data_IF_620287213511
#
_entry.id   IF_620287213511
#
_cell.length_a   1.000
_cell.length_b   1.000
_cell.length_c   1.000
_cell.angle_alpha   90.00
_cell.angle_beta   90.00
_cell.angle_gamma   90.00
#
_symmetry.space_group_name_H-M   'P 1'
#
loop_
_entity.id
_entity.type
_entity.pdbx_description
1 polymer ?
#
# COMPACT_ATOMS: atom_id res chain seq x y z
N UNK A 1 -12.52 14.98 -32.52
CA UNK A 1 -13.10 15.38 -31.59
C UNK A 1 -12.45 16.05 -30.71
N UNK A 2 -12.70 17.51 -30.29
CA UNK A 2 -11.86 18.13 -29.75
C UNK A 2 -11.67 17.50 -28.23
N UNK A 3 -10.48 16.94 -27.74
CA UNK A 3 -9.54 16.59 -26.81
C UNK A 3 -9.75 17.65 -25.50
N UNK A 4 -10.41 17.32 -24.60
CA UNK A 4 -11.03 18.10 -23.49
C UNK A 4 -9.26 18.61 -23.16
N UNK A 5 -9.36 19.76 -22.78
CA UNK A 5 -7.53 20.45 -22.48
C UNK A 5 -7.37 19.43 -20.97
N UNK A 6 -8.49 19.34 -20.27
CA UNK A 6 -8.59 18.85 -18.49
C UNK A 6 -8.07 17.19 -18.36
N UNK A 7 -7.72 16.56 -20.07
CA UNK A 7 -7.43 14.86 -19.86
C UNK A 7 -6.07 14.92 -20.49
N UNK A 8 -5.65 16.17 -20.71
CA UNK A 8 -4.12 15.96 -21.76
C UNK A 8 -2.99 16.28 -20.43
N UNK A 9 -2.18 15.49 -20.26
CA UNK A 9 -1.40 15.60 -19.22
C UNK A 9 0.40 15.69 -19.97
N UNK A 10 1.34 15.78 -19.15
CA UNK A 10 3.06 15.91 -19.55
C UNK A 10 3.21 14.46 -19.53
N UNK A 11 2.55 14.03 -18.04
CA UNK A 11 3.17 12.77 -17.76
C UNK A 11 1.74 12.01 -16.82
N UNK A 12 1.48 11.18 -17.26
CA UNK A 12 0.62 10.17 -16.49
C UNK A 12 1.49 8.98 -15.91
N UNK A 13 1.20 8.75 -14.68
CA UNK A 13 1.68 7.55 -13.98
C UNK A 13 0.88 6.08 -13.52
N UNK A 14 0.87 5.30 -13.79
CA UNK A 14 0.01 4.35 -13.49
C UNK A 14 0.64 3.66 -12.60
N UNK A 15 -0.34 3.59 -11.35
CA UNK A 15 0.04 2.69 -9.83
C UNK A 15 0.95 4.19 -8.87
N UNK A 16 -0.16 4.00 -7.83
CA UNK A 16 0.47 5.21 -6.34
C UNK A 16 1.18 4.73 -5.88
N UNK A 17 1.57 3.68 -5.80
CA UNK A 17 2.93 2.97 -4.61
C UNK A 17 4.10 3.60 -4.89
N UNK A 18 4.91 3.27 -4.01
CA UNK A 18 6.26 4.22 -3.75
C UNK A 18 7.40 4.26 -4.85
N UNK A 19 6.74 3.83 -5.77
CA UNK A 19 7.61 4.27 -7.51
C UNK A 19 6.71 4.87 -8.64
N UNK A 20 5.33 5.11 -7.86
CA UNK A 20 4.66 6.16 -8.80
C UNK A 20 4.55 7.22 -8.05
N UNK A 21 4.24 7.31 -6.78
CA UNK A 21 4.19 8.35 -5.85
C UNK A 21 4.80 9.78 -5.71
N UNK A 22 5.82 8.71 -5.82
CA UNK A 22 7.43 9.50 -5.66
C UNK A 22 7.77 10.17 -6.86
N UNK A 23 7.32 9.28 -8.14
CA UNK A 23 8.01 9.91 -10.05
C UNK A 23 6.53 11.07 -9.73
N UNK A 24 5.21 11.09 -9.44
CA UNK A 24 4.11 11.88 -9.76
C UNK A 24 4.76 13.05 -9.02
N UNK A 25 5.15 12.86 -7.60
CA UNK A 25 5.57 14.26 -6.77
C UNK A 25 6.78 15.35 -7.58
N UNK A 26 7.59 13.93 -8.17
CA UNK A 26 8.95 14.64 -8.08
C UNK A 26 9.16 15.71 -9.73
N UNK A 27 7.84 14.76 -10.58
CA UNK A 27 7.61 15.28 -12.00
C UNK A 27 6.77 16.81 -11.90
N UNK A 28 5.81 16.79 -10.85
CA UNK A 28 4.92 17.61 -10.70
C UNK A 28 5.61 19.23 -9.83
N UNK A 29 6.77 19.08 -9.01
CA UNK A 29 7.76 19.94 -8.78
C UNK A 29 9.00 20.52 -9.73
N UNK A 30 8.80 19.74 -10.60
CA UNK A 30 9.99 20.12 -11.83
C UNK A 30 8.50 20.89 -12.66
N UNK A 31 7.67 21.30 -12.69
CA UNK A 31 6.57 22.12 -13.12
C UNK A 31 5.95 21.17 -14.21
N UNK A 32 5.75 19.89 -14.37
CA UNK A 32 4.89 18.76 -15.25
C UNK A 32 3.66 19.19 -15.03
N UNK A 33 2.66 18.97 -15.93
CA UNK A 33 1.02 18.80 -15.46
C UNK A 33 1.36 17.09 -15.37
N UNK A 34 0.88 16.38 -13.86
CA UNK A 34 0.86 15.21 -13.98
C UNK A 34 -0.12 14.53 -13.69
N UNK A 35 -0.88 13.18 -14.01
CA UNK A 35 -2.35 12.63 -13.46
C UNK A 35 -1.26 11.35 -12.57
N UNK A 36 -1.56 10.85 -11.51
CA UNK A 36 -1.37 9.51 -10.77
C UNK A 36 -2.72 8.35 -10.38
N UNK A 37 -2.84 7.86 -10.93
CA UNK A 37 -3.92 6.82 -11.64
C UNK A 37 -3.36 5.34 -10.65
N UNK A 38 -4.42 5.04 -9.70
CA UNK A 38 -4.35 3.94 -8.65
C UNK A 38 -6.06 3.05 -8.36
N UNK A 39 -6.50 1.61 -8.44
CA UNK A 39 -7.10 1.10 -8.50
C UNK A 39 -7.33 1.45 -6.83
N UNK A 40 -6.94 1.14 -5.94
CA UNK A 40 -6.87 1.12 -4.49
C UNK A 40 -7.83 2.09 -3.67
N UNK A 41 -8.41 3.22 -4.00
CA UNK A 41 -8.97 3.90 -3.21
C UNK A 41 -8.06 5.16 -2.48
N UNK A 42 -6.88 4.45 -2.15
CA UNK A 42 -5.73 5.56 -1.35
C UNK A 42 -4.37 5.10 -1.91
N UNK A 43 -3.39 6.33 -1.80
CA UNK A 43 -2.09 5.86 -2.55
C UNK A 43 -1.44 5.22 -1.64
N UNK A 44 -0.48 4.70 -1.82
CA UNK A 44 0.67 4.26 -0.96
C UNK A 44 1.23 2.73 -1.48
N UNK A 45 0.02 1.74 -2.56
CA UNK A 45 0.51 0.83 -2.86
C UNK A 45 0.50 -0.45 -1.89
N UNK A 46 1.06 -1.24 -2.12
CA UNK A 46 1.09 -2.65 -1.26
C UNK A 46 2.00 -2.11 -0.11
N UNK A 47 2.87 -1.18 -0.02
CA UNK A 47 3.78 -1.11 0.99
C UNK A 47 3.14 -0.03 2.59
N UNK A 48 2.55 0.92 2.02
CA UNK A 48 1.88 1.78 2.77
C UNK A 48 0.41 1.06 3.67
N UNK A 49 -0.03 -0.08 2.35
CA UNK A 49 -1.56 -0.12 2.53
C UNK A 49 -1.39 -1.32 2.84
N UNK A 50 -0.90 -1.97 2.88
CA UNK A 50 -0.86 -4.16 3.07
C UNK A 50 0.68 -4.29 2.93
N UNK A 51 1.57 -3.74 3.53
CA UNK A 51 2.74 -4.46 3.22
C UNK A 51 3.93 -3.94 4.49
N UNK A 52 4.83 -2.80 3.99
CA UNK A 52 6.26 -2.49 4.99
C UNK A 52 5.49 -1.76 6.05
N UNK A 53 4.24 -0.82 5.96
CA UNK A 53 3.90 -0.16 7.17
C UNK A 53 3.30 -0.64 8.20
N UNK A 54 2.27 -2.05 7.64
CA UNK A 54 1.13 -1.97 8.90
C UNK A 54 2.32 -3.95 9.18
N UNK A 55 3.39 -4.29 8.73
CA UNK A 55 4.17 -5.11 9.02
C UNK A 55 5.16 -4.55 10.08
N UNK A 56 5.77 -3.39 9.95
CA UNK A 56 6.60 -2.67 10.65
C UNK A 56 6.15 -2.20 11.96
N UNK A 57 4.69 -2.00 11.94
CA UNK A 57 3.93 -1.15 13.01
C UNK A 57 3.85 -2.71 14.15
N UNK A 58 3.56 -3.57 13.41
CA UNK A 58 3.52 -4.99 14.20
C UNK A 58 4.43 -5.35 14.47
N UNK A 59 5.68 -5.48 14.18
CA UNK A 59 7.03 -6.00 14.32
C UNK A 59 7.39 -5.16 16.06
N UNK A 60 7.43 -3.82 15.78
CA UNK A 60 8.12 -2.75 16.44
C UNK A 60 7.23 -3.38 17.84
N UNK A 61 5.82 -3.18 17.57
CA UNK A 61 5.00 -4.00 19.13
C UNK A 61 4.81 -5.26 19.49
N UNK A 62 5.36 -6.23 18.41
CA UNK A 62 5.56 -7.38 19.35
C UNK A 62 6.90 -7.47 19.88
N UNK A 63 7.83 -6.77 19.79
CA UNK A 63 9.02 -6.60 19.78
C UNK A 63 9.45 -5.96 21.31
N UNK A 64 8.18 -4.77 21.21
CA UNK A 64 8.04 -4.26 22.32
C UNK A 64 7.46 -5.44 23.93
N UNK A 65 6.49 -5.48 23.17
CA UNK A 65 5.75 -7.21 24.19
C UNK A 65 6.86 -7.93 24.64
N UNK A 66 7.94 -8.56 23.82
CA UNK A 66 8.56 -9.35 24.11
C UNK A 66 9.61 -9.01 24.67
N UNK A 67 10.53 -8.30 24.49
CA UNK A 67 11.16 -7.20 25.95
C UNK A 67 10.51 -6.88 26.96
N UNK A 68 9.36 -6.58 26.84
CA UNK A 68 9.21 -6.62 28.09
C UNK A 68 8.68 -7.84 29.41
N UNK A 69 8.37 -8.57 28.39
CA UNK A 69 7.95 -10.14 29.01
C UNK A 69 9.76 -10.77 29.51
N UNK A 70 10.89 -10.00 29.18
CA UNK A 70 11.61 -10.79 29.73
C UNK A 70 13.05 -9.34 30.28
N UNK A 71 12.19 -8.47 30.78
CA UNK A 71 12.93 -7.92 31.39
C UNK A 71 13.40 -7.37 32.59
N UNK A 72 12.64 -8.74 33.58
CA UNK A 72 13.76 -9.34 34.60
C UNK A 72 14.96 -9.22 34.57
N UNK A 73 15.27 -9.90 34.00
CA UNK A 73 16.88 -10.70 32.98
C UNK A 73 17.97 -9.21 33.39
N UNK A 74 16.94 -7.93 33.02
CA UNK A 74 18.15 -6.65 33.07
C UNK A 74 17.18 -5.70 34.04
N UNK A 75 17.12 -6.56 35.26
CA UNK A 75 16.29 -5.91 36.69
C UNK A 75 15.59 -4.84 36.54
N UNK A 76 14.71 -4.80 35.25
CA UNK A 76 13.15 -4.69 35.23
C UNK A 76 12.39 -5.41 35.50
N UNK A 77 11.21 -4.97 36.79
CA UNK A 77 9.81 -5.61 37.25
C UNK A 77 8.60 -4.64 36.74
N UNK A 78 7.97 -5.51 35.45
CA UNK A 78 6.75 -4.64 35.21
C UNK A 78 5.98 -5.40 35.39
N UNK A 79 5.27 -6.74 35.97
CA UNK A 79 4.52 -7.58 36.46
C UNK A 79 3.95 -8.37 35.20
N UNK A 80 3.02 -8.81 35.80
CA UNK A 80 2.09 -9.30 34.45
C UNK A 80 2.20 -8.29 33.37
N UNK A 81 2.73 -8.77 32.09
CA UNK A 81 2.48 -8.26 30.96
C UNK A 81 1.17 -8.98 29.90
N UNK A 82 0.24 -8.01 29.16
CA UNK A 82 -0.74 -8.82 28.64
C UNK A 82 -0.85 -8.15 27.38
N UNK A 83 -1.55 -8.95 26.12
CA UNK A 83 -1.66 -8.29 24.85
C UNK A 83 -3.00 -8.06 24.83
N UNK A 84 -3.29 -6.76 24.52
CA UNK A 84 -4.72 -6.52 23.74
C UNK A 84 -4.71 -6.35 22.43
N UNK A 85 -4.74 -7.15 21.97
CA UNK A 85 -5.03 -7.42 20.18
C UNK A 85 -5.48 -5.81 19.55
N UNK A 86 -6.75 -5.54 20.09
CA UNK A 86 -7.41 -5.14 19.12
C UNK A 86 -6.61 -3.35 19.54
N UNK A 87 -6.25 -3.38 20.17
CA UNK A 87 -5.22 -2.00 20.43
C UNK A 87 -4.23 -2.02 19.62
N UNK A 88 -3.22 -3.32 19.60
CA UNK A 88 -1.98 -3.69 18.36
C UNK A 88 -2.69 -3.31 17.12
N UNK A 89 -3.43 -3.76 16.83
CA UNK A 89 -4.53 -3.52 15.41
C UNK A 89 -4.58 -1.91 14.98
N UNK A 90 -5.24 -1.40 15.79
CA UNK A 90 -5.62 -0.19 15.96
C UNK A 90 -4.76 0.93 15.50
N UNK A 91 -2.98 0.50 16.99
CA UNK A 91 -1.90 1.12 16.53
C UNK A 91 -1.34 0.96 15.11
N UNK A 92 -1.29 -0.60 14.67
CA UNK A 92 -1.24 -0.47 13.08
C UNK A 92 -1.70 0.32 12.09
N UNK A 93 -3.18 0.25 12.22
CA UNK A 93 -3.83 0.95 11.54
C UNK A 93 -3.82 2.54 11.27
N UNK A 94 -3.70 3.30 12.63
CA UNK A 94 -3.33 4.85 12.49
C UNK A 94 -2.05 5.00 11.75
N UNK A 95 -1.07 3.98 11.97
CA UNK A 95 0.38 3.91 11.07
C UNK A 95 -0.25 3.98 9.56
N UNK A 96 -0.95 3.43 9.38
CA UNK A 96 -1.09 3.00 7.76
C UNK A 96 -1.98 4.06 7.08
N UNK A 97 -2.93 4.78 8.01
CA UNK A 97 -4.04 6.05 7.81
C UNK A 97 -2.97 7.52 7.62
N UNK A 98 -2.16 7.26 8.56
CA UNK A 98 -1.04 8.59 8.77
C UNK A 98 -0.52 8.67 7.36
N UNK A 99 0.21 7.80 7.08
CA UNK A 99 1.03 7.71 5.63
C UNK A 99 0.49 7.97 4.67
N UNK A 100 -0.80 7.12 4.55
CA UNK A 100 -1.56 7.23 3.34
C UNK A 100 -2.40 8.25 3.14
N UNK A 101 -2.72 9.64 4.27
CA UNK A 101 -2.98 10.80 4.33
C UNK A 101 -2.18 11.69 4.12
N UNK A 102 -0.92 11.47 4.36
CA UNK A 102 0.37 12.13 4.36
C UNK A 102 0.66 12.06 2.58
N UNK A 103 0.88 11.09 2.09
CA UNK A 103 0.90 10.95 0.71
C UNK A 103 -0.02 12.11 -0.47
N UNK A 104 -1.65 12.05 0.06
CA UNK A 104 -2.47 12.55 -0.67
C UNK A 104 -2.36 13.41 -0.56
N UNK A 105 -2.38 14.30 1.00
CA UNK A 105 -1.85 15.53 0.99
C UNK A 105 -0.72 16.01 0.05
N UNK A 106 0.23 15.74 0.19
CA UNK A 106 1.69 15.92 -0.68
C UNK A 106 1.40 15.70 -1.96
N UNK A 107 0.24 14.65 -2.91
CA UNK A 107 -0.13 14.96 -3.90
C UNK A 107 -0.39 16.28 -4.37
N UNK A 108 -1.81 16.39 -3.15
CA UNK A 108 -2.63 17.65 -3.82
C UNK A 108 -2.07 19.19 -3.09
N UNK A 109 -1.03 19.21 -2.82
CA UNK A 109 -0.22 20.37 -2.50
C UNK A 109 0.36 20.31 -3.77
N UNK A 110 1.44 20.00 -4.15
CA UNK A 110 1.65 19.74 -5.67
C UNK A 110 1.04 19.54 -6.99
N UNK A 111 -0.28 19.35 -7.15
CA UNK A 111 -1.44 19.41 -8.05
C UNK A 111 -1.32 18.47 -8.74
N UNK A 112 -0.44 17.15 -8.36
CA UNK A 112 -0.92 16.05 -8.96
C UNK A 112 -2.19 15.90 -9.03
N UNK A 113 -3.06 15.70 -10.13
CA UNK A 113 -4.50 15.06 -10.52
C UNK A 113 -4.71 13.08 -10.07
N UNK A 114 -5.23 12.96 -8.93
CA UNK A 114 -5.56 11.92 -8.45
C UNK A 114 -6.10 11.02 -9.27
N UNK A 115 -6.38 10.23 -10.20
CA UNK A 115 -7.45 9.35 -10.55
C UNK A 115 -7.71 7.74 -10.23
N UNK A 116 -9.16 7.69 -9.25
CA UNK A 116 -9.39 6.69 -8.70
C UNK A 116 -10.20 5.63 -9.85
N UNK A 117 -8.96 4.35 -10.33
CA UNK A 117 -9.37 3.61 -11.23
C UNK A 117 -8.48 2.79 -11.64
N UNK A 118 -8.98 1.61 -12.80
CA UNK A 118 -8.30 0.57 -13.07
C UNK A 118 -7.74 1.26 -14.67
N UNK A 119 -6.58 1.59 -14.96
CA UNK A 119 -5.42 2.51 -15.90
C UNK A 119 -5.22 1.28 -17.28
N UNK A 120 -5.69 1.71 -18.41
CA UNK A 120 -5.35 0.52 -19.30
C UNK A 120 -4.45 1.14 -20.63
N UNK A 121 -3.68 1.28 -20.74
CA UNK A 121 -2.41 1.65 -22.14
C UNK A 121 -3.03 1.23 -23.83
N UNK A 122 -3.99 1.94 -24.18
CA UNK A 122 -4.56 1.67 -25.47
C UNK A 122 -3.78 1.71 -26.38
N UNK A 123 -3.14 2.93 -26.41
CA UNK A 123 -1.38 3.13 -27.07
C UNK A 123 -0.18 3.98 -26.98
N UNK A 124 0.83 4.45 -27.41
CA UNK A 124 1.48 4.88 -26.43
C UNK A 124 0.54 6.32 -26.45
N UNK A 125 1.29 7.35 -25.42
CA UNK A 125 0.55 8.06 -24.83
C UNK A 125 -1.14 8.22 -24.43
N UNK A 126 -2.01 6.85 -24.65
CA UNK A 126 -3.16 7.39 -24.60
C UNK A 126 -3.73 6.30 -23.59
N UNK A 127 -4.51 6.80 -22.39
CA UNK A 127 -4.89 5.33 -21.17
C UNK A 127 -6.39 5.70 -21.40
N UNK A 128 -6.72 4.62 -20.97
CA UNK A 128 -8.12 4.82 -20.62
C UNK A 128 -8.44 4.22 -18.80
N UNK A 129 -9.05 4.48 -18.62
CA UNK A 129 -9.67 4.63 -17.34
C UNK A 129 -10.86 3.77 -17.23
N UNK A 130 -10.81 2.92 -16.38
CA UNK A 130 -12.10 2.44 -15.70
C UNK A 130 -12.29 3.27 -14.32
N UNK A 131 -13.30 4.18 -14.08
CA UNK A 131 -13.59 4.30 -12.96
C UNK A 131 -13.60 3.92 -11.64
N UNK A 132 -13.38 3.91 -10.43
CA UNK A 132 -14.11 3.27 -9.40
C UNK A 132 -15.37 3.25 -9.17
N UNK A 133 -15.77 4.54 -9.43
CA UNK A 133 -17.16 5.25 -9.52
C UNK A 133 -18.10 5.15 -10.39
N UNK A 134 -17.69 4.39 -11.52
CA UNK A 134 -18.30 4.26 -12.77
C UNK A 134 -17.81 4.98 -14.08
N UNK A 135 -18.04 4.68 -14.58
CA UNK A 135 -18.09 5.14 -15.76
C UNK A 135 -16.28 5.01 -16.31
N UNK A 136 -15.93 5.65 -17.95
CA UNK A 136 -14.49 5.66 -18.47
C UNK A 136 -14.13 6.76 -18.70
N UNK A 137 -12.85 7.17 -18.46
CA UNK A 137 -12.24 8.36 -19.15
C UNK A 137 -10.61 8.44 -20.01
N UNK A 138 -10.95 8.72 -20.62
CA UNK A 138 -10.03 8.72 -21.81
C UNK A 138 -9.07 10.07 -21.25
N UNK A 139 -7.37 9.52 -20.67
CA UNK A 139 -6.60 10.62 -20.91
C UNK A 139 -5.30 10.46 -22.36
N UNK A 140 -4.64 11.61 -22.04
CA UNK A 140 -2.91 11.62 -22.58
C UNK A 140 -2.41 12.37 -22.12
N UNK A 141 -1.19 11.72 -22.49
CA UNK A 141 0.11 12.43 -22.35
C UNK A 141 1.04 11.89 -22.93
N UNK A 142 2.32 13.12 -22.76
CA UNK A 142 3.28 12.56 -23.76
C UNK A 142 4.57 11.86 -23.16
N UNK A 143 4.36 11.73 -21.98
CA UNK A 143 5.13 10.36 -21.17
C UNK A 143 4.07 9.41 -20.30
N UNK A 144 4.48 8.53 -20.38
CA UNK A 144 3.30 7.35 -19.35
C UNK A 144 4.55 6.64 -18.69
N UNK A 145 4.41 6.27 -16.99
CA UNK A 145 4.87 5.16 -16.16
C UNK A 145 4.21 4.38 -15.70
N UNK A 146 4.61 3.10 -16.31
CA UNK A 146 4.04 1.95 -15.79
C UNK A 146 4.74 1.97 -13.70
N UNK A 147 4.29 1.88 -12.91
CA UNK A 147 4.17 1.98 -11.61
C UNK A 147 3.33 0.98 -11.26
N UNK A 148 2.77 -0.23 -11.57
CA UNK A 148 1.89 -0.66 -11.20
C UNK A 148 2.43 -1.74 -9.88
N UNK A 149 3.23 -2.20 -9.99
CA UNK A 149 3.30 -3.20 -8.31
C UNK A 149 3.33 -4.78 -8.75
N UNK A 150 3.47 -4.83 -7.39
CA UNK A 150 3.50 -6.41 -7.64
C UNK A 150 1.75 -6.90 -6.56
N UNK A 151 1.82 -8.04 -7.26
CA UNK A 151 0.83 -8.99 -6.69
C UNK A 151 1.12 -10.35 -6.57
N UNK A 152 0.29 -10.97 -5.35
CA UNK A 152 0.60 -12.12 -4.42
C UNK A 152 1.12 -13.50 -5.83
N UNK A 153 1.84 -14.02 -5.50
CA UNK A 153 1.94 -15.13 -6.76
C UNK A 153 1.27 -16.20 -6.33
N UNK A 154 0.08 -16.92 -6.89
CA UNK A 154 -0.47 -18.24 -6.37
C UNK A 154 0.31 -19.13 -6.43
N UNK A 155 0.17 -20.21 -5.12
CA UNK A 155 0.79 -21.78 -5.10
C UNK A 155 -0.42 -22.43 -6.20
N UNK A 156 -0.17 -22.74 -6.60
CA UNK A 156 -0.21 -24.03 -7.79
C UNK A 156 -1.43 -25.46 -6.68
N UNK A 157 -2.30 -25.56 -7.15
CA UNK A 157 -3.27 -26.05 -6.22
C UNK A 157 -3.62 -25.38 -4.73
N UNK A 158 -3.17 -24.40 -4.18
CA UNK A 158 -3.92 -23.77 -2.93
C UNK A 158 -4.55 -22.88 -3.18
N UNK A 159 -5.93 -22.53 -2.87
CA UNK A 159 -6.59 -21.38 -3.03
C UNK A 159 -7.00 -20.67 -1.61
N UNK A 160 -5.92 -19.21 -2.05
CA UNK A 160 -6.15 -18.26 -0.64
C UNK A 160 -7.09 -17.58 -0.52
N UNK A 161 -8.20 -18.20 0.27
CA UNK A 161 -9.18 -17.75 0.94
C UNK A 161 -9.36 -16.19 2.08
N UNK A 162 -7.98 -16.09 2.46
CA UNK A 162 -7.68 -14.72 3.28
C UNK A 162 -8.72 -15.27 4.60
N UNK A 163 -8.57 -16.33 4.99
CA UNK A 163 -9.65 -16.63 6.14
C UNK A 163 -8.41 -17.77 6.68
N UNK A 164 -8.51 -19.00 6.33
CA UNK A 164 -7.48 -19.95 6.90
C UNK A 164 -6.39 -19.97 6.02
N UNK A 165 -5.95 -20.00 4.83
CA UNK A 165 -5.25 -20.04 3.71
C UNK A 165 -5.31 -18.37 3.41
N UNK A 166 -4.64 -17.69 4.07
CA UNK A 166 -4.14 -15.94 3.82
C UNK A 166 -2.65 -15.94 3.14
N UNK A 167 -2.96 -14.52 2.17
CA UNK A 167 -1.64 -14.28 2.02
C UNK A 167 -0.91 -13.54 2.90
N UNK A 168 0.12 -12.40 2.44
CA UNK A 168 0.76 -11.77 3.56
C UNK A 168 -0.27 -10.16 3.73
N UNK A 169 -1.36 -10.08 3.15
CA UNK A 169 -2.22 -9.15 3.42
C UNK A 169 -3.08 -9.27 4.45
N UNK A 170 -3.70 -10.76 4.53
CA UNK A 170 -4.50 -11.74 5.21
C UNK A 170 -3.66 -11.73 6.75
N UNK A 171 -2.52 -11.94 6.77
CA UNK A 171 -1.58 -12.47 7.79
C UNK A 171 -1.28 -10.90 8.53
N UNK A 172 -1.95 -9.69 8.15
CA UNK A 172 -1.44 -8.74 8.57
C UNK A 172 -2.98 -8.36 9.25
N UNK A 173 -3.92 -8.86 8.95
CA UNK A 173 -5.47 -8.98 9.52
C UNK A 173 -6.26 -9.46 10.10
N UNK A 174 -5.66 -10.31 11.29
CA UNK A 174 -5.60 -11.66 12.01
C UNK A 174 -6.26 -10.81 13.01
N UNK A 175 -7.64 -11.14 13.58
CA UNK A 175 -8.45 -10.54 14.69
C UNK A 175 -7.88 -11.68 16.09
N UNK A 176 -7.58 -12.57 15.91
CA UNK A 176 -6.86 -13.41 16.95
C UNK A 176 -5.59 -13.93 16.51
N UNK A 177 -4.47 -14.46 17.71
CA UNK A 177 -3.39 -14.69 17.75
C UNK A 177 -3.22 -15.78 17.34
N UNK A 178 -2.80 -16.37 15.96
CA UNK A 178 -3.45 -18.16 15.93
C UNK A 178 -2.41 -19.11 16.82
N UNK A 179 -3.15 -20.60 17.30
CA UNK A 179 -2.00 -21.17 17.72
C UNK A 179 -1.82 -21.82 17.52
N UNK A 180 -1.27 -22.18 16.02
CA UNK A 180 -0.39 -22.87 15.48
C UNK A 180 -0.47 -21.95 14.04
N UNK A 181 0.49 -21.96 12.88
CA UNK A 181 1.04 -20.89 11.88
C UNK A 181 2.17 -21.57 11.19
N UNK A 182 1.90 -22.05 10.04
CA UNK A 182 2.25 -22.54 8.86
C UNK A 182 2.83 -21.53 7.87
N UNK A 183 4.25 -21.12 8.05
CA UNK A 183 4.03 -20.03 6.95
C UNK A 183 5.43 -21.35 5.70
N UNK A 184 4.59 -20.91 4.37
CA UNK A 184 5.24 -21.50 3.36
C UNK A 184 6.20 -20.39 2.69
N UNK A 185 7.20 -20.73 2.31
CA UNK A 185 8.19 -19.64 1.79
C UNK A 185 9.34 -19.46 3.07
N UNK A 186 10.58 -18.93 2.40
CA UNK A 186 11.70 -18.30 3.16
C UNK A 186 12.05 -17.40 2.50
N UNK A 187 11.62 -16.40 1.95
CA UNK A 187 12.29 -14.92 1.35
C UNK A 187 12.13 -13.79 1.92
N UNK A 188 12.61 -12.86 1.71
CA UNK A 188 13.21 -11.85 2.63
C UNK A 188 12.08 -11.27 3.29
N UNK A 189 11.19 -11.39 3.16
CA UNK A 189 9.70 -10.97 3.60
C UNK A 189 9.90 -11.82 5.50
N UNK A 190 10.12 -13.06 4.77
CA UNK A 190 9.61 -14.12 5.68
C UNK A 190 10.79 -14.42 6.78
N UNK A 191 12.13 -13.81 6.38
CA UNK A 191 13.65 -14.30 7.24
C UNK A 191 14.06 -13.55 9.23
N UNK A 192 12.64 -12.81 9.27
CA UNK A 192 12.63 -12.27 10.61
C UNK A 192 11.24 -12.61 11.06
N UNK A 193 10.61 -13.84 10.61
CA UNK A 193 9.24 -14.42 11.33
C UNK A 193 10.27 -15.83 11.28
#
# INVERSE_FOLDING_TARGET
MSQNSEDRFDLIVIGAGPGGYVCALRAAQLGMRVACIDKRGAPGGTCLNVGCIPSKALLHASEVFDETRHSEDMGIQTGKVKLDLEKMMAYKQRGVDGNTQGVTFLMKKNGVAEILGNAHLTRPGEVEVALLDGGTRSLSADHVVLATGSEVTPLPGVEIDEERIVSSTGALAFDSVPKHLVIVGAGLSLIHI
#
